data_IF_691936427766
#
_entry.id   IF_691936427766
#
_cell.length_a   1.000
_cell.length_b   1.000
_cell.length_c   1.000
_cell.angle_alpha   90.00
_cell.angle_beta   90.00
_cell.angle_gamma   90.00
#
_symmetry.space_group_name_H-M   'P 1'
#
loop_
_entity.id
_entity.type
_entity.pdbx_description
1 polymer ?
#
# COMPACT_ATOMS: atom_id res chain seq x y z
N UNK A 1 14.70 23.00 -2.22
CA UNK A 1 13.73 24.05 -2.71
C UNK A 1 12.30 24.25 -1.96
N UNK A 2 11.72 25.01 -0.95
CA UNK A 2 10.55 25.00 -0.54
C UNK A 2 9.60 24.14 -1.16
N UNK A 3 8.82 23.61 -0.40
CA UNK A 3 7.32 22.80 -0.34
C UNK A 3 5.88 23.56 0.31
N UNK A 4 5.23 22.58 0.22
CA UNK A 4 3.35 23.41 1.01
C UNK A 4 3.81 22.72 2.44
N UNK A 5 4.56 21.52 2.77
CA UNK A 5 4.69 21.14 4.20
C UNK A 5 6.29 21.28 4.58
N UNK A 6 7.06 21.89 4.17
CA UNK A 6 8.43 21.74 4.40
C UNK A 6 9.84 22.64 3.24
N UNK A 7 10.41 21.17 3.46
CA UNK A 7 11.53 21.81 1.88
C UNK A 7 11.92 20.43 1.02
N UNK A 8 12.25 20.15 -0.01
CA UNK A 8 12.26 19.12 -0.36
C UNK A 8 13.64 19.40 -1.43
N UNK A 9 14.86 18.68 -1.68
CA UNK A 9 15.64 18.73 -2.51
C UNK A 9 16.02 17.38 -3.29
N UNK A 10 16.73 16.88 -4.45
CA UNK A 10 17.32 16.01 -4.98
C UNK A 10 19.22 16.12 -4.64
N UNK A 11 19.55 14.96 -4.08
CA UNK A 11 20.84 14.63 -4.45
C UNK A 11 21.16 13.47 -5.29
N UNK A 12 22.16 13.45 -6.37
CA UNK A 12 22.52 12.32 -7.40
C UNK A 12 23.89 11.82 -6.76
N UNK A 13 23.47 10.52 -7.06
CA UNK A 13 24.57 9.45 -6.90
C UNK A 13 25.54 9.56 -7.17
N UNK A 14 26.41 9.84 -6.58
CA UNK A 14 28.20 9.57 -7.40
C UNK A 14 28.86 8.61 -7.89
N UNK A 15 28.35 7.33 -7.98
CA UNK A 15 28.95 6.06 -8.05
C UNK A 15 27.72 5.66 -9.49
N UNK A 16 26.37 5.68 -9.21
CA UNK A 16 25.45 5.62 -10.05
C UNK A 16 24.72 7.25 -11.13
N UNK A 17 25.07 7.92 -12.14
CA UNK A 17 24.51 9.34 -12.71
C UNK A 17 23.70 9.14 -12.67
N UNK A 18 22.69 8.19 -12.60
CA UNK A 18 21.13 8.00 -13.49
C UNK A 18 20.40 7.89 -12.00
N UNK A 19 20.94 7.87 -10.79
CA UNK A 19 20.14 7.00 -9.55
C UNK A 19 19.97 8.84 -8.87
N UNK A 20 18.92 9.13 -8.17
CA UNK A 20 19.00 9.81 -7.04
C UNK A 20 18.11 9.80 -6.16
N UNK A 21 18.56 10.74 -5.21
CA UNK A 21 17.89 10.40 -3.81
C UNK A 21 17.09 11.91 -3.66
N UNK A 22 15.53 11.44 -3.43
CA UNK A 22 14.90 12.81 -3.10
C UNK A 22 14.79 12.69 -1.47
N UNK A 23 15.02 13.82 -1.07
CA UNK A 23 15.02 14.22 0.40
C UNK A 23 13.40 15.05 0.55
N UNK A 24 12.83 14.85 1.57
CA UNK A 24 11.57 15.68 1.85
C UNK A 24 12.19 15.94 3.46
N UNK A 25 11.80 16.88 3.92
CA UNK A 25 12.26 17.58 5.18
C UNK A 25 13.78 16.69 5.79
N UNK A 26 14.73 16.68 4.99
CA UNK A 26 16.30 16.14 5.43
C UNK A 26 16.03 14.95 5.56
N UNK A 27 14.32 13.87 5.11
CA UNK A 27 14.68 12.51 5.82
C UNK A 27 14.62 11.96 4.16
N UNK A 28 15.54 10.83 3.21
CA UNK A 28 15.04 9.80 2.45
C UNK A 28 13.99 9.85 1.78
N UNK A 29 13.16 10.47 1.35
CA UNK A 29 11.68 10.18 1.05
C UNK A 29 11.36 9.08 -0.46
N UNK A 30 12.50 8.76 -1.18
CA UNK A 30 12.42 8.12 -2.76
C UNK A 30 14.26 7.89 -2.97
N UNK A 31 14.29 6.89 -3.65
CA UNK A 31 14.99 6.25 -4.30
C UNK A 31 14.72 6.16 -5.68
N UNK A 32 15.19 6.96 -6.85
CA UNK A 32 14.98 6.85 -7.95
C UNK A 32 16.33 6.38 -9.10
N UNK A 33 16.14 5.39 -10.22
CA UNK A 33 17.16 5.15 -10.85
C UNK A 33 16.39 5.93 -12.26
N UNK A 34 16.62 6.73 -12.64
CA UNK A 34 16.19 7.88 -14.03
C UNK A 34 16.05 6.67 -15.10
N UNK A 35 16.79 5.96 -15.72
CA UNK A 35 17.17 4.90 -16.98
C UNK A 35 16.60 3.83 -16.29
N UNK A 36 16.32 3.43 -15.26
CA UNK A 36 15.57 1.64 -14.88
C UNK A 36 14.43 2.09 -13.82
N UNK A 37 13.29 2.42 -14.33
CA UNK A 37 12.31 2.35 -13.66
C UNK A 37 11.90 1.64 -13.02
N UNK A 38 12.00 0.16 -13.05
CA UNK A 38 11.67 -1.15 -12.91
C UNK A 38 12.68 -1.40 -11.47
N UNK A 39 13.86 -0.87 -11.02
CA UNK A 39 14.10 -0.71 -9.79
C UNK A 39 13.79 -0.09 -8.86
N UNK A 40 13.84 -0.82 -7.88
CA UNK A 40 13.32 -0.12 -6.13
C UNK A 40 14.30 -0.47 -5.30
N UNK A 41 15.18 0.76 -4.49
CA UNK A 41 16.04 0.54 -3.84
C UNK A 41 15.52 0.42 -2.61
N UNK A 42 14.35 0.84 -1.91
CA UNK A 42 14.15 0.94 -0.47
C UNK A 42 13.34 -0.72 -0.47
N UNK A 43 13.96 -1.74 -0.05
CA UNK A 43 13.77 -3.21 0.46
C UNK A 43 11.92 -3.40 0.33
N UNK A 44 11.25 -2.80 1.65
CA UNK A 44 9.41 -2.46 1.75
C UNK A 44 8.85 -2.33 0.58
N UNK A 45 9.41 -1.54 -0.31
CA UNK A 45 8.75 -1.30 -1.93
C UNK A 45 9.37 -2.79 -2.66
N UNK A 46 9.92 -3.42 -2.65
CA UNK A 46 10.30 -4.74 -3.43
C UNK A 46 9.58 -5.85 -2.74
N UNK A 47 9.63 -5.65 -1.62
CA UNK A 47 8.18 -6.28 -0.58
C UNK A 47 6.98 -6.42 -1.05
N UNK A 48 6.07 -4.77 -1.48
CA UNK A 48 4.93 -4.47 -1.49
C UNK A 48 5.30 -4.90 -3.21
N UNK A 49 6.27 -4.93 -4.45
CA UNK A 49 6.02 -5.35 -5.67
C UNK A 49 6.15 -6.80 -5.81
N UNK A 50 6.59 -7.98 -4.82
CA UNK A 50 6.58 -8.57 -4.72
C UNK A 50 4.76 -9.42 -4.48
N UNK A 51 4.19 -8.68 -3.72
CA UNK A 51 2.47 -9.02 -3.70
C UNK A 51 1.69 -8.25 -4.87
N UNK A 52 2.02 -7.20 -5.48
CA UNK A 52 1.59 -7.23 -6.79
C UNK A 52 1.85 -8.24 -7.61
N UNK A 53 2.74 -8.59 -7.72
CA UNK A 53 2.83 -9.71 -8.96
C UNK A 53 2.69 -10.83 -8.61
N UNK A 54 1.60 -11.06 -7.41
CA UNK A 54 0.63 -11.94 -7.45
C UNK A 54 -0.74 -11.93 -7.94
N UNK A 55 -0.88 -10.63 -8.08
CA UNK A 55 -1.85 -10.29 -8.78
C UNK A 55 -2.02 -10.66 -10.66
N UNK A 56 -3.39 -11.02 -10.97
CA UNK A 56 -3.57 -11.74 -12.65
C UNK A 56 -2.18 -10.49 -13.48
N UNK A 57 -2.05 -10.91 -14.26
CA UNK A 57 -0.95 -10.09 -15.45
C UNK A 57 -1.88 -9.12 -15.80
N UNK A 58 -1.70 -8.12 -16.58
CA UNK A 58 -1.86 -7.04 -17.19
C UNK A 58 -2.20 -5.57 -16.42
N UNK A 59 -2.56 -4.85 -17.33
CA UNK A 59 -2.28 -3.58 -16.64
C UNK A 59 -3.66 -3.10 -15.36
N UNK A 60 -3.16 -2.68 -14.15
CA UNK A 60 -3.52 -2.29 -12.79
C UNK A 60 -4.53 -1.41 -12.75
N UNK A 61 -5.55 -0.74 -11.75
CA UNK A 61 -5.78 0.40 -11.44
C UNK A 61 -5.04 0.73 -10.18
N UNK A 62 -4.18 1.43 -9.76
CA UNK A 62 -3.87 1.20 -8.83
C UNK A 62 -3.99 2.98 -8.11
N UNK A 63 -4.03 3.20 -7.01
CA UNK A 63 -3.78 4.12 -5.67
C UNK A 63 -2.54 4.21 -4.89
N UNK A 64 -2.41 5.36 -5.05
CA UNK A 64 -0.86 5.62 -3.77
C UNK A 64 -0.94 6.42 -2.94
N UNK A 65 -1.41 6.60 -1.75
CA UNK A 65 -1.60 7.35 -0.68
C UNK A 65 -0.04 7.55 -0.31
N UNK A 66 0.40 8.94 -0.30
CA UNK A 66 2.13 9.09 0.04
C UNK A 66 2.85 8.88 -1.68
N UNK A 67 2.65 9.90 -2.63
CA UNK A 67 3.49 9.67 -3.35
C UNK A 67 4.81 10.18 -3.82
N UNK A 68 5.47 11.25 -2.95
CA UNK A 68 6.61 11.53 -2.75
C UNK A 68 7.26 11.33 -4.13
N UNK A 69 8.24 10.54 -4.36
CA UNK A 69 9.02 10.66 -5.88
C UNK A 69 8.86 9.76 -6.41
N UNK A 70 7.32 8.87 -5.94
CA UNK A 70 7.01 7.90 -7.56
C UNK A 70 7.62 6.80 -7.55
N UNK A 71 8.48 6.13 -6.69
CA UNK A 71 9.42 5.05 -6.70
C UNK A 71 8.36 3.73 -7.60
N UNK A 72 6.99 3.87 -6.98
CA UNK A 72 6.17 2.39 -7.05
C UNK A 72 5.32 2.80 -7.81
N UNK A 73 4.74 3.86 -8.21
CA UNK A 73 4.17 4.14 -9.65
C UNK A 73 5.41 4.10 -10.74
N UNK A 74 6.34 4.67 -10.32
CA UNK A 74 7.22 4.44 -11.59
C UNK A 74 7.18 2.75 -12.32
N UNK A 75 7.44 2.08 -11.00
CA UNK A 75 7.66 0.14 -11.22
C UNK A 75 6.52 -0.14 -11.93
N UNK A 76 5.45 0.11 -11.20
CA UNK A 76 4.07 -0.09 -12.03
C UNK A 76 4.03 0.06 -13.45
N UNK A 77 4.04 1.34 -13.90
CA UNK A 77 3.93 1.92 -15.48
C UNK A 77 5.09 0.81 -16.19
N UNK A 78 6.02 0.49 -15.40
CA UNK A 78 7.30 -0.41 -16.20
C UNK A 78 6.72 -1.72 -16.73
N UNK A 79 6.40 -2.01 -15.35
CA UNK A 79 6.13 -3.80 -15.31
C UNK A 79 4.56 -4.23 -15.19
N UNK A 80 3.72 -3.20 -15.30
CA UNK A 80 2.25 -3.16 -15.54
C UNK A 80 1.78 -1.93 -16.56
N UNK A 81 2.65 -2.09 -18.21
CA UNK A 81 2.11 -1.43 -19.06
C UNK A 81 0.68 -0.80 -19.07
N UNK A 82 0.03 0.23 -19.57
CA UNK A 82 -1.31 0.46 -19.69
C UNK A 82 -2.03 0.08 -18.01
N UNK A 83 -1.29 0.51 -17.71
CA UNK A 83 -2.21 1.00 -15.91
C UNK A 83 -2.74 2.23 -15.52
N UNK A 84 -3.37 2.21 -14.67
CA UNK A 84 -3.92 3.89 -14.16
C UNK A 84 -4.03 3.81 -13.16
N UNK A 85 -2.94 5.10 -12.84
CA UNK A 85 -2.69 5.58 -11.31
C UNK A 85 -3.22 6.73 -10.95
N UNK A 86 -3.34 7.13 -9.68
CA UNK A 86 -3.67 7.64 -8.69
C UNK A 86 -2.76 7.95 -7.80
N UNK A 87 -1.81 8.88 -7.88
CA UNK A 87 -0.79 9.64 -6.74
C UNK A 87 -1.31 10.55 -6.08
N UNK A 88 -1.59 10.32 -4.27
CA UNK A 88 -1.81 11.31 -4.26
C UNK A 88 -0.62 11.77 -2.46
N UNK A 89 -0.68 13.11 -2.47
CA UNK A 89 0.32 13.95 -1.60
C UNK A 89 -0.38 15.04 -1.02
N UNK A 90 -0.38 15.56 0.36
CA UNK A 90 -0.55 16.50 0.88
C UNK A 90 0.04 17.88 0.46
N UNK A 91 1.52 17.48 -0.04
CA UNK A 91 2.57 18.42 -0.43
C UNK A 91 1.97 18.87 -1.92
N UNK A 92 1.48 19.99 -2.05
CA UNK A 92 0.62 20.08 -3.83
C UNK A 92 2.04 20.50 -4.54
N UNK A 93 3.06 21.72 -4.10
CA UNK A 93 4.67 22.15 -4.36
C UNK A 93 5.75 20.83 -4.64
N UNK A 94 5.38 20.14 -3.62
CA UNK A 94 5.99 18.50 -3.78
C UNK A 94 5.46 17.93 -5.50
N UNK A 95 4.30 17.65 -5.12
CA UNK A 95 3.65 17.07 -6.66
C UNK A 95 4.31 17.23 -7.82
N UNK A 96 4.73 18.88 -7.73
CA UNK A 96 4.82 20.14 -8.77
C UNK A 96 6.15 19.72 -9.38
N UNK A 97 7.02 19.63 -8.27
CA UNK A 97 8.13 19.55 -8.10
C UNK A 97 9.06 17.95 -8.98
N UNK A 98 8.26 17.12 -8.15
CA UNK A 98 9.06 16.07 -8.31
C UNK A 98 8.29 15.43 -10.30
N UNK A 99 7.22 15.76 -10.38
CA UNK A 99 6.95 16.05 -11.66
C UNK A 99 8.35 16.42 -13.51
N UNK A 100 8.58 17.64 -12.68
CA UNK A 100 9.43 18.39 -13.74
C UNK A 100 10.92 17.41 -13.26
N UNK A 101 10.99 17.41 -11.87
CA UNK A 101 12.46 16.49 -11.67
C UNK A 101 12.34 14.90 -12.34
N UNK A 102 11.58 14.37 -12.52
CA UNK A 102 11.42 13.11 -12.58
C UNK A 102 10.94 12.20 -13.99
N UNK A 103 10.52 13.37 -14.49
CA UNK A 103 9.50 13.07 -15.88
C UNK A 103 8.67 12.44 -16.00
N UNK A 104 7.57 11.97 -14.54
CA UNK A 104 6.58 11.63 -14.67
C UNK A 104 5.53 11.26 -15.68
N UNK A 105 4.97 10.20 -15.80
CA UNK A 105 3.99 9.70 -16.65
C UNK A 105 3.10 10.97 -16.40
N UNK A 106 2.46 10.80 -18.03
CA UNK A 106 1.20 11.89 -17.41
C UNK A 106 0.09 10.97 -17.49
N UNK A 107 -1.44 11.55 -17.26
CA UNK A 107 -2.68 11.27 -17.25
C UNK A 107 -3.24 10.24 -18.41
N UNK A 108 -3.76 8.99 -18.41
CA UNK A 108 -4.24 8.60 -17.12
C UNK A 108 -3.55 7.31 -16.53
N UNK A 109 -1.88 7.63 -17.29
CA UNK A 109 -1.10 6.36 -16.62
C UNK A 109 -0.93 6.85 -15.20
N UNK A 110 -0.64 8.04 -14.98
CA UNK A 110 -0.19 8.54 -13.68
C UNK A 110 -0.57 9.85 -13.43
N UNK A 111 -1.69 9.92 -12.76
CA UNK A 111 -2.41 11.39 -12.06
C UNK A 111 -1.65 11.58 -10.57
N UNK A 112 -1.43 12.77 -10.35
CA UNK A 112 -1.06 13.25 -9.02
C UNK A 112 -2.33 14.32 -8.66
N UNK A 113 -2.57 14.28 -7.34
CA UNK A 113 -3.93 14.95 -6.73
C UNK A 113 -3.46 15.57 -5.32
N UNK A 114 -3.20 16.64 -5.27
CA UNK A 114 -2.59 17.29 -4.35
C UNK A 114 -3.76 17.09 -2.85
N UNK A 115 -4.17 16.02 -2.01
CA UNK A 115 -5.40 15.81 -1.31
C UNK A 115 -5.02 15.42 0.26
N UNK A 116 -5.21 15.74 1.25
CA UNK A 116 -5.50 14.37 2.01
C UNK A 116 -5.70 12.96 1.76
N UNK A 117 -5.24 12.33 2.12
CA UNK A 117 -5.13 10.74 2.14
C UNK A 117 -6.49 10.28 2.19
N UNK A 118 -6.94 10.35 3.55
CA UNK A 118 -8.31 10.11 3.87
C UNK A 118 -9.30 10.46 3.39
N UNK A 119 -9.08 11.95 3.13
CA UNK A 119 -10.21 12.61 2.02
C UNK A 119 -10.29 11.79 0.38
N UNK A 120 -9.40 11.91 0.10
CA UNK A 120 -9.16 11.30 -1.01
C UNK A 120 -9.89 9.92 -1.30
N UNK A 121 -9.75 9.13 -0.38
CA UNK A 121 -10.48 7.76 -0.33
C UNK A 121 -11.48 8.13 -0.34
N UNK A 122 -12.60 8.61 0.34
CA UNK A 122 -13.84 8.80 0.84
C UNK A 122 -14.46 9.11 -0.29
N UNK A 123 -13.83 9.82 -1.36
CA UNK A 123 -14.17 10.31 -2.63
C UNK A 123 -14.18 9.40 -3.48
N UNK A 124 -14.07 8.33 -3.63
CA UNK A 124 -13.10 7.77 -4.70
C UNK A 124 -14.77 6.51 -4.67
N UNK A 125 -14.73 5.89 -5.97
CA UNK A 125 -16.35 4.61 -6.20
C UNK A 125 -15.48 3.36 -5.31
N UNK A 126 -16.62 3.09 -5.15
CA UNK A 126 -16.66 1.39 -4.63
C UNK A 126 -15.99 0.50 -5.83
N UNK A 127 -15.41 -0.62 -5.55
CA UNK A 127 -14.66 -1.42 -6.44
C UNK A 127 -14.28 -0.98 -7.72
N UNK A 128 -13.24 0.46 -7.15
CA UNK A 128 -12.53 1.17 -8.26
C UNK A 128 -10.95 0.46 -8.50
N UNK A 129 -10.63 0.04 -7.54
CA UNK A 129 -8.90 -0.18 -7.31
C UNK A 129 -8.34 -1.69 -7.42
N UNK A 130 -7.64 -2.42 -8.04
CA UNK A 130 -6.64 -3.55 -7.84
C UNK A 130 -5.82 -3.56 -6.82
N UNK A 131 -5.06 -1.99 -6.51
CA UNK A 131 -3.89 -2.16 -5.77
C UNK A 131 -4.15 -0.65 -4.96
N UNK A 132 -4.91 -0.97 -3.45
CA UNK A 132 -4.26 0.57 -2.78
C UNK A 132 -2.98 0.38 -2.07
N UNK A 133 -2.13 1.42 -2.06
CA UNK A 133 -0.62 1.44 -1.17
C UNK A 133 -0.62 2.91 -0.55
N UNK A 134 -0.51 2.51 0.93
CA UNK A 134 -0.62 3.46 1.69
C UNK A 134 0.88 3.53 2.74
N UNK A 135 1.44 5.07 2.05
CA UNK A 135 3.10 4.53 2.43
C UNK A 135 3.39 6.33 2.61
N UNK A 136 2.24 6.59 3.67
CA UNK A 136 2.13 8.35 4.53
C UNK A 136 3.01 8.49 5.75
N UNK A 137 4.03 9.40 5.89
CA UNK A 137 5.08 9.73 6.85
C UNK A 137 4.48 11.23 7.61
N UNK A 138 4.21 11.52 8.64
CA UNK A 138 4.56 12.79 9.35
C UNK A 138 5.67 12.55 10.33
N UNK A 139 7.11 12.97 9.75
CA UNK A 139 8.36 12.42 10.34
C UNK A 139 8.49 10.93 10.27
N UNK A 140 8.62 10.03 11.04
CA UNK A 140 8.60 8.90 10.84
C UNK A 140 7.85 7.81 11.68
N UNK A 141 6.46 8.71 11.59
CA UNK A 141 4.98 8.50 11.60
C UNK A 141 3.87 7.79 10.75
N UNK A 142 3.18 7.36 10.73
CA UNK A 142 1.82 7.37 9.87
C UNK A 142 0.89 8.65 10.62
N UNK A 143 0.68 9.46 10.28
CA UNK A 143 -0.27 10.28 10.84
C UNK A 143 -1.77 9.00 11.49
N UNK A 144 -2.15 9.40 12.74
CA UNK A 144 -3.10 8.25 13.15
C UNK A 144 -4.58 8.12 12.25
N UNK A 145 -5.10 9.21 11.90
CA UNK A 145 -6.38 9.19 11.25
C UNK A 145 -6.31 8.30 10.12
N UNK A 146 -4.82 8.02 9.42
CA UNK A 146 -4.88 7.15 8.38
C UNK A 146 -4.30 5.76 8.97
N UNK A 147 -4.30 5.48 10.39
CA UNK A 147 -4.39 3.77 10.94
C UNK A 147 -5.21 3.48 11.45
N UNK A 148 -6.50 4.43 11.25
CA UNK A 148 -7.80 3.64 12.37
C UNK A 148 -8.25 2.66 11.25
N UNK A 149 -9.57 2.04 11.31
CA UNK A 149 -10.62 0.94 10.93
C UNK A 149 -11.23 1.54 10.19
N UNK A 150 -11.57 2.38 10.27
CA UNK A 150 -12.81 3.60 8.78
C UNK A 150 -11.63 3.81 8.00
N UNK A 151 -9.98 4.11 8.33
CA UNK A 151 -9.54 4.37 7.07
C UNK A 151 -9.37 2.95 6.13
N UNK A 152 -9.38 1.68 6.94
CA UNK A 152 -9.07 0.50 6.28
C UNK A 152 -10.50 -0.15 5.63
N UNK A 153 -11.65 0.14 6.67
CA UNK A 153 -13.02 0.20 5.98
C UNK A 153 -13.43 0.96 4.28
N UNK A 154 -12.71 2.31 4.25
CA UNK A 154 -12.90 2.82 3.42
C UNK A 154 -12.22 2.41 2.47
N UNK A 155 -10.88 1.97 2.11
CA UNK A 155 -9.91 1.56 1.35
C UNK A 155 -10.41 0.00 0.83
N UNK A 156 -10.82 -0.76 2.02
CA UNK A 156 -11.61 -2.21 1.68
C UNK A 156 -12.77 -1.55 0.55
N UNK A 157 -13.49 -0.67 0.77
CA UNK A 157 -14.80 -0.72 -0.08
C UNK A 157 -14.25 -0.18 -1.69
N UNK A 158 -13.06 0.86 -1.32
CA UNK A 158 -12.67 1.18 -2.75
C UNK A 158 -12.20 -0.21 -3.85
N UNK A 159 -11.42 -0.96 -2.94
CA UNK A 159 -10.85 -2.11 -3.56
C UNK A 159 -11.94 -2.92 -4.29
N UNK A 160 -11.47 -3.20 -5.57
CA UNK A 160 -12.31 -4.93 -6.33
C UNK A 160 -12.02 -5.48 -5.22
N UNK A 161 -13.06 -6.90 -5.48
CA UNK A 161 -12.80 -7.94 -5.30
C UNK A 161 -11.48 -8.86 -5.75
N UNK A 162 -10.69 -9.43 -4.47
CA UNK A 162 -9.01 -9.75 -5.13
C UNK A 162 -8.40 -8.53 -5.30
N UNK A 163 -8.87 -7.52 -4.49
CA UNK A 163 -7.68 -6.40 -4.83
C UNK A 163 -6.95 -5.98 -3.52
N UNK A 164 -5.92 -5.79 -3.20
CA UNK A 164 -4.65 -5.66 -2.40
C UNK A 164 -4.79 -4.22 -1.61
N UNK A 165 -4.19 -4.11 -0.76
CA UNK A 165 -3.90 -3.19 0.57
C UNK A 165 -2.77 -3.08 1.02
N UNK A 166 -1.87 -2.60 0.64
CA UNK A 166 -0.23 -2.28 1.23
C UNK A 166 0.05 -1.19 2.09
N UNK A 167 0.33 -1.72 2.96
CA UNK A 167 0.87 -0.57 4.37
C UNK A 167 2.11 -0.30 4.63
N UNK A 168 2.89 0.46 4.38
CA UNK A 168 4.07 0.90 4.87
C UNK A 168 3.81 1.21 6.56
N UNK A 169 4.85 0.11 7.41
CA UNK A 169 4.41 0.52 8.73
C UNK A 169 5.94 0.51 9.70
N UNK A 170 6.46 1.87 9.56
CA UNK A 170 7.46 1.90 10.37
C UNK A 170 7.17 1.81 11.65
N UNK A 171 8.09 0.68 12.47
CA UNK A 171 8.14 0.55 13.69
C UNK A 171 9.33 -0.07 14.33
N UNK A 172 9.55 0.36 15.58
CA UNK A 172 10.53 -0.52 16.68
C UNK A 172 10.02 -1.94 17.81
N UNK A 173 11.12 -2.11 18.41
CA UNK A 173 10.41 -3.13 19.24
C UNK A 173 10.07 -2.13 20.34
N UNK A 174 8.90 -2.71 20.71
CA UNK A 174 8.25 -4.09 20.71
C UNK A 174 6.99 -4.66 19.74
N UNK A 175 7.27 -3.68 18.39
CA UNK A 175 6.31 -3.70 17.10
C UNK A 175 4.74 -3.18 17.80
N UNK A 176 4.40 -2.72 18.37
CA UNK A 176 3.25 -2.14 19.25
C UNK A 176 2.23 -1.81 17.74
N UNK A 177 2.86 -0.89 16.99
CA UNK A 177 2.18 -0.22 16.01
C UNK A 177 1.60 -1.24 14.68
N UNK A 178 2.80 -1.46 14.19
CA UNK A 178 2.68 -3.16 13.69
C UNK A 178 1.28 -3.59 13.66
N UNK A 179 1.69 -4.66 15.09
CA UNK A 179 0.83 -5.25 15.72
C UNK A 179 -0.92 -4.32 15.48
N UNK A 180 -1.05 -3.75 16.14
CA UNK A 180 -2.26 -2.63 16.17
C UNK A 180 -2.36 -2.42 15.06
N UNK A 181 -2.07 -1.81 13.81
CA UNK A 181 -2.01 -2.15 12.33
C UNK A 181 -2.84 -3.27 12.21
N UNK A 182 -2.03 -4.28 11.67
CA UNK A 182 -2.32 -5.74 11.59
C UNK A 182 -3.79 -6.32 12.38
N UNK A 183 -3.97 -6.02 13.55
CA UNK A 183 -5.07 -5.91 14.23
C UNK A 183 -6.27 -5.24 13.34
N UNK A 184 -6.43 -4.34 13.03
CA UNK A 184 -6.45 -3.17 12.48
C UNK A 184 -7.47 -3.75 10.93
N UNK A 185 -6.03 -4.03 10.27
CA UNK A 185 -6.77 -4.58 8.91
C UNK A 185 -7.49 -6.11 9.28
N UNK A 186 -7.61 -6.70 9.80
CA UNK A 186 -7.80 -8.21 10.11
C UNK A 186 -9.39 -8.01 10.64
N UNK A 187 -9.54 -6.92 11.52
CA UNK A 187 -10.75 -6.66 11.55
C UNK A 187 -11.66 -5.79 10.42
N UNK A 188 -11.10 -5.00 9.48
CA UNK A 188 -11.67 -4.13 8.48
C UNK A 188 -12.18 -5.10 7.16
N UNK A 189 -10.73 -5.83 7.26
CA UNK A 189 -11.27 -7.44 5.64
C UNK A 189 -11.72 -8.43 6.18
N UNK A 190 -12.70 -8.66 7.93
CA UNK A 190 -13.09 -9.84 7.92
C UNK A 190 -12.57 -10.61 8.95
N UNK A 191 -13.54 -10.97 9.91
CA UNK A 191 -12.81 -12.35 10.82
C UNK A 191 -12.23 -13.38 10.16
N UNK A 192 -12.64 -14.11 9.20
CA UNK A 192 -11.88 -15.40 8.48
C UNK A 192 -10.67 -14.68 7.45
N UNK A 193 -10.31 -13.30 7.94
CA UNK A 193 -9.03 -12.80 6.88
C UNK A 193 -8.01 -13.57 7.44
N UNK A 194 -7.98 -14.10 8.70
CA UNK A 194 -6.64 -15.05 9.43
C UNK A 194 -6.56 -15.69 8.75
N UNK A 195 -7.55 -17.08 8.63
CA UNK A 195 -7.43 -18.70 8.10
C UNK A 195 -7.36 -18.36 6.88
N UNK A 196 -8.40 -17.65 6.22
CA UNK A 196 -8.19 -17.49 4.68
C UNK A 196 -6.77 -17.15 4.65
N UNK A 197 -5.48 -16.59 5.20
CA UNK A 197 -4.13 -15.67 4.68
C UNK A 197 -4.48 -14.57 4.16
N UNK A 198 -5.65 -14.32 4.15
CA UNK A 198 -5.88 -13.02 3.24
C UNK A 198 -4.95 -11.43 3.93
N UNK A 199 -4.37 -11.68 5.38
CA UNK A 199 -3.61 -10.65 5.88
C UNK A 199 -2.47 -11.04 6.01
N UNK A 200 -1.44 -10.57 5.48
CA UNK A 200 0.07 -10.31 6.03
C UNK A 200 0.68 -9.58 6.65
N UNK A 201 1.93 -9.98 7.62
CA UNK A 201 3.16 -8.85 7.85
C UNK A 201 4.57 -9.79 7.25
N UNK A 202 4.79 -8.40 6.51
CA UNK A 202 6.26 -9.34 5.32
C UNK A 202 7.57 -7.93 5.91
N UNK A 203 8.22 -8.37 6.69
CA UNK A 203 9.34 -7.64 6.28
C UNK A 203 10.69 -8.72 6.75
N UNK A 204 11.90 -8.15 7.09
CA UNK A 204 13.37 -9.14 7.32
C UNK A 204 12.69 -9.70 9.11
N UNK A 205 13.39 -11.22 9.08
CA UNK A 205 13.10 -11.88 10.08
C UNK A 205 13.86 -10.99 11.72
N UNK A 206 14.80 -10.58 11.56
CA UNK A 206 14.89 -9.66 12.34
C UNK A 206 14.26 -8.68 12.98
N UNK A 207 13.23 -7.88 11.94
CA UNK A 207 11.97 -6.87 12.41
C UNK A 207 11.12 -7.77 13.12
N UNK A 208 10.85 -8.51 12.55
CA UNK A 208 9.64 -9.28 12.73
C UNK A 208 9.61 -9.76 14.01
N UNK A 209 10.66 -10.63 14.97
CA UNK A 209 11.37 -10.40 15.82
C UNK A 209 11.59 -9.64 17.00
N UNK A 210 11.06 -8.07 16.51
CA UNK A 210 11.16 -6.98 17.47
C UNK A 210 12.73 -6.77 17.79
N UNK A 211 13.62 -6.95 16.89
CA UNK A 211 15.12 -6.60 17.29
C UNK A 211 15.62 -5.29 16.58
N UNK A 212 15.19 -4.65 15.47
CA UNK A 212 15.31 -3.25 15.17
C UNK A 212 14.27 -2.63 14.94
N UNK A 213 14.70 -1.44 14.75
CA UNK A 213 13.48 -0.83 13.75
C UNK A 213 13.55 -0.82 12.31
N UNK A 214 12.62 -1.21 11.60
CA UNK A 214 12.29 -0.95 10.30
C UNK A 214 10.89 -1.05 10.17
N UNK A 215 11.06 -1.32 8.59
CA UNK A 215 9.49 -0.87 7.87
C UNK A 215 8.95 -2.93 7.96
N UNK A 216 7.65 -2.62 8.44
CA UNK A 216 7.16 -3.61 8.11
C UNK A 216 5.71 -3.77 6.99
N UNK A 217 6.09 -4.08 6.18
CA UNK A 217 4.92 -4.28 4.74
C UNK A 217 3.74 -5.09 5.78
N UNK A 218 2.67 -4.07 5.64
CA UNK A 218 0.76 -5.09 5.82
C UNK A 218 0.24 -4.84 4.59
N UNK A 219 0.34 -6.29 4.65
CA UNK A 219 -1.18 -6.41 3.62
C UNK A 219 -2.09 -7.10 3.91
N UNK A 220 -3.22 -6.10 3.16
CA UNK A 220 -4.90 -7.13 3.09
C UNK A 220 -5.27 -7.20 1.47
N UNK A 221 -5.75 -8.87 1.59
CA UNK A 221 -6.49 -8.83 0.64
C UNK A 221 -8.28 -8.97 0.09
N UNK A 222 -9.08 -8.17 -0.50
CA UNK A 222 -10.74 -8.09 -0.34
C UNK A 222 -10.92 -9.53 -0.80
N UNK A 223 -11.86 -10.04 -0.14
CA UNK A 223 -12.45 -11.08 -0.29
C UNK A 223 -13.01 -11.25 -2.16
N UNK A 224 -12.66 -12.37 -2.52
CA UNK A 224 -13.51 -12.68 -3.68
C UNK A 224 -14.87 -12.95 -3.52
N UNK A 225 -15.86 -12.37 -4.50
CA UNK A 225 -17.38 -12.41 -4.54
C UNK A 225 -17.69 -14.43 -4.38
N UNK A 226 -16.61 -15.58 -4.99
CA UNK A 226 -17.18 -16.42 -4.96
C UNK A 226 -16.33 -17.17 -3.83
N UNK A 227 -16.09 -16.50 -2.21
CA UNK A 227 -15.64 -16.92 -1.20
C UNK A 227 -16.97 -17.22 -0.35
N UNK A 228 -18.57 -17.76 -0.55
CA UNK A 228 -19.38 -17.81 0.46
C UNK A 228 -19.04 -19.02 0.71
N UNK A 229 -19.23 -19.81 2.17
CA UNK A 229 -18.72 -21.37 1.80
C UNK A 229 -20.13 -21.61 2.54
N UNK A 230 -21.05 -22.05 1.42
CA UNK A 230 -22.18 -22.64 1.75
C UNK A 230 -22.46 -23.97 1.00
N UNK A 231 -22.06 -25.28 1.66
CA UNK A 231 -22.35 -26.63 1.02
C UNK A 231 -24.08 -26.03 0.34
N UNK A 232 -23.92 -26.68 -0.57
CA UNK A 232 -24.93 -26.45 -1.87
C UNK A 232 -24.82 -27.25 -3.15
N UNK A 233 -24.70 -28.13 -3.15
CA UNK A 233 -25.01 -29.38 -4.47
C UNK A 233 -25.84 -28.13 -5.49
N UNK A 234 -25.08 -27.78 -6.60
CA UNK A 234 -26.30 -27.30 -7.36
C UNK A 234 -25.33 -27.32 -9.21
N UNK A 235 -26.33 -28.27 -10.31
CA UNK A 235 -26.13 -28.58 -11.20
C UNK A 235 -25.49 -27.25 -12.63
N UNK A 236 -23.82 -27.48 -12.79
CA UNK A 236 -23.48 -26.64 -13.50
C UNK A 236 -24.33 -26.29 -15.02
N UNK A 237 -24.88 -24.95 -15.13
CA UNK A 237 -25.33 -24.41 -16.76
C UNK A 237 -24.03 -24.00 -17.17
N UNK A 238 -24.06 -23.92 -18.59
CA UNK A 238 -22.65 -23.12 -19.01
C UNK A 238 -23.78 -22.04 -19.70
N UNK A 239 -22.46 -21.00 -19.43
CA UNK A 239 -21.96 -19.79 -20.80
C UNK A 239 -22.21 -18.54 -20.02
N UNK A 240 -20.72 -18.13 -19.85
CA UNK A 240 -20.46 -16.62 -18.97
C UNK A 240 -18.72 -16.98 -19.05
N UNK A 241 -17.81 -16.40 -19.79
CA UNK A 241 -16.82 -16.08 -20.35
C UNK A 241 -16.44 -14.90 -19.27
N UNK A 242 -16.32 -15.63 -18.08
CA UNK A 242 -15.31 -14.34 -17.06
C UNK A 242 -14.51 -15.22 -16.09
N UNK A 243 -13.40 -15.53 -16.50
CA UNK A 243 -12.41 -15.97 -15.87
C UNK A 243 -12.48 -15.93 -14.20
N UNK A 244 -13.08 -16.60 -13.77
CA UNK A 244 -12.67 -16.62 -11.79
C UNK A 244 -11.61 -16.51 -11.36
N UNK A 245 -10.96 -15.32 -11.24
CA UNK A 245 -9.57 -15.24 -11.04
C UNK A 245 -9.83 -15.32 -9.65
N UNK A 246 -8.87 -16.73 -9.03
CA UNK A 246 -9.17 -16.89 -7.98
C UNK A 246 -8.09 -15.39 -6.65
N UNK A 247 -8.89 -14.89 -6.10
CA UNK A 247 -7.99 -13.91 -5.07
C UNK A 247 -6.94 -14.45 -5.02
N UNK A 248 -5.67 -13.60 -5.21
CA UNK A 248 -4.41 -14.25 -4.55
C UNK A 248 -4.23 -14.23 -2.90
N UNK A 249 -3.57 -15.46 -2.62
CA UNK A 249 -3.01 -15.56 -1.38
C UNK A 249 -2.13 -15.03 -1.19
N UNK A 250 -1.92 -14.50 0.46
CA UNK A 250 -0.56 -13.87 1.13
C UNK A 250 0.30 -15.12 1.66
N UNK A 251 -0.58 -16.32 1.66
CA UNK A 251 -0.19 -17.48 2.33
C UNK A 251 0.65 -18.22 0.79
N UNK A 252 0.56 -17.91 -0.55
CA UNK A 252 1.07 -18.75 -1.60
C UNK A 252 2.93 -19.22 -1.20
N UNK A 253 3.00 -20.24 -2.07
CA UNK A 253 5.04 -20.25 -1.88
C UNK A 253 5.66 -19.90 -2.92
N UNK A 254 4.74 -18.89 -3.97
CA UNK A 254 5.25 -17.84 -4.80
C UNK A 254 5.95 -16.86 -4.04
N UNK A 255 4.75 -16.38 -3.54
CA UNK A 255 5.17 -14.95 -2.53
C UNK A 255 6.23 -14.94 -2.11
N UNK A 256 6.04 -16.69 -1.13
CA UNK A 256 6.93 -16.86 0.47
C UNK A 256 8.24 -17.15 -0.20
N UNK A 257 8.61 -17.74 -1.51
CA UNK A 257 9.62 -17.90 -2.34
C UNK A 257 10.37 -16.03 -3.09
N UNK A 258 9.53 -15.64 -3.45
CA UNK A 258 9.74 -14.56 -3.76
C UNK A 258 10.76 -13.16 -2.85
N UNK A 259 9.89 -12.99 -1.54
CA UNK A 259 10.41 -12.11 -0.93
C UNK A 259 11.61 -12.73 0.00
N UNK A 260 12.01 -14.14 -0.02
CA UNK A 260 13.28 -14.77 0.40
C UNK A 260 14.61 -14.32 -0.73
N UNK A 261 13.59 -14.28 -1.76
CA UNK A 261 14.86 -14.35 -2.77
C UNK A 261 15.01 -12.71 -3.27
N UNK A 262 14.57 -11.49 -2.39
CA UNK A 262 15.04 -10.27 -2.36
C UNK A 262 16.29 -9.64 -2.11
N UNK A 263 17.72 -9.34 -2.55
CA UNK A 263 18.86 -8.32 -1.88
C UNK A 263 18.64 -8.72 -0.30
N UNK A 264 17.37 -8.13 -0.10
CA UNK A 264 17.34 -7.90 1.70
C UNK A 264 16.35 -9.21 1.85
N UNK A 265 16.51 -10.23 1.93
CA UNK A 265 15.53 -11.84 2.30
C UNK A 265 14.35 -11.21 3.62
N UNK A 266 13.38 -11.70 3.50
CA UNK A 266 12.03 -11.19 3.71
C UNK A 266 11.09 -12.32 4.03
N UNK A 267 9.94 -12.42 4.96
CA UNK A 267 9.58 -13.66 5.32
C UNK A 267 7.59 -12.61 5.39
N UNK A 268 7.37 -13.84 4.79
CA UNK A 268 6.04 -13.64 5.13
C UNK A 268 5.24 -13.97 6.30
N UNK A 269 4.47 -13.60 6.77
CA UNK A 269 3.71 -14.17 8.23
C UNK A 269 2.19 -14.04 8.26
N UNK A 270 1.57 -14.81 8.33
CA UNK A 270 0.12 -15.31 7.74
C UNK A 270 -0.39 -16.43 8.71
N UNK A 271 -2.03 -16.06 8.92
CA UNK A 271 -2.71 -17.04 9.24
C UNK A 271 -2.49 -17.25 11.07
N UNK A 272 -2.13 -18.40 11.32
CA UNK A 272 -2.05 -18.70 12.94
C UNK A 272 -0.96 -18.08 13.74
N UNK A 273 0.04 -17.87 12.62
CA UNK A 273 1.31 -17.02 12.93
C UNK A 273 1.31 -15.58 13.04
N UNK A 274 0.55 -15.02 12.13
CA UNK A 274 0.36 -13.72 12.12
C UNK A 274 -0.99 -13.36 13.22
N UNK A 275 -1.92 -14.48 14.03
CA UNK A 275 -2.81 -13.96 14.87
C UNK A 275 -1.70 -14.39 16.27
N UNK A 276 -0.65 -15.13 15.96
CA UNK A 276 0.20 -14.97 17.16
C UNK A 276 1.26 -13.99 17.32
N UNK A 277 1.37 -13.13 16.54
CA UNK A 277 2.47 -11.98 15.97
C UNK A 277 1.66 -11.18 16.51
N UNK A 278 0.50 -10.73 16.11
CA UNK A 278 -0.78 -9.57 16.71
C UNK A 278 -1.08 -9.65 18.24
N UNK A 279 -1.19 -11.05 18.72
CA UNK A 279 -1.59 -11.26 20.08
C UNK A 279 -2.98 -10.54 20.67
N UNK A 280 -2.81 -9.72 21.40
CA UNK A 280 -3.94 -9.30 21.94
C UNK A 280 -4.19 -7.57 22.11
N UNK A 281 -3.50 -7.29 20.78
CA UNK A 281 -3.13 -5.71 20.09
C UNK A 281 -4.58 -5.30 19.93
N UNK A 282 -4.87 -4.59 20.47
CA UNK A 282 -6.30 -3.59 19.71
C UNK A 282 -6.20 -2.80 18.62
N UNK A 283 -7.83 -2.97 18.00
CA UNK A 283 -8.07 -2.43 17.01
C UNK A 283 -7.79 -0.88 17.12
N UNK A 284 -7.37 0.04 16.30
CA UNK A 284 -7.22 1.61 16.31
C UNK A 284 -8.68 2.04 15.47
N UNK A 285 -9.39 2.61 16.54
CA UNK A 285 -10.72 2.96 16.25
C UNK A 285 -10.31 4.36 15.67
N UNK A 286 -11.47 4.63 15.12
CA UNK A 286 -11.16 6.38 14.80
C UNK A 286 -11.97 7.22 16.18
N UNK A 287 -11.23 8.18 16.52
CA UNK A 287 -11.33 8.85 17.50
C UNK A 287 -12.90 9.36 17.90
N UNK A 288 -13.37 9.17 19.49
CA UNK A 288 -14.88 9.18 19.42
C UNK A 288 -14.80 10.85 19.66
N UNK A 289 -15.73 11.24 18.18
CA UNK A 289 -16.38 12.56 18.27
C UNK A 289 -15.79 13.69 16.91
N UNK A 290 -15.22 13.15 16.05
CA UNK A 290 -14.99 13.97 14.53
C UNK A 290 -16.38 13.59 13.77
N UNK A 291 -17.39 14.52 13.92
CA UNK A 291 -18.24 14.44 12.64
C UNK A 291 -17.64 14.50 11.33
N UNK A 292 -17.97 13.55 10.71
CA UNK A 292 -17.70 13.20 8.88
C UNK A 292 -18.70 14.40 8.54
N UNK A 293 -18.94 15.39 8.94
CA UNK A 293 -19.77 16.48 8.42
C UNK A 293 -19.64 18.14 8.81
N UNK A 294 -18.69 18.81 7.57
CA UNK A 294 -18.85 19.75 7.38
C UNK A 294 -17.48 20.41 6.82
N UNK A 295 -18.13 20.44 5.25
CA UNK A 295 -17.01 21.25 4.86
C UNK A 295 -18.34 21.68 3.69
N UNK A 296 -19.73 22.38 4.38
CA UNK A 296 -20.53 22.97 3.24
C UNK A 296 -20.17 24.40 3.57
N UNK A 297 -20.20 24.91 1.89
CA UNK A 297 -20.43 26.04 1.46
C UNK A 297 -20.46 27.41 2.22
N UNK A 298 -19.29 27.92 2.40
CA UNK A 298 -19.48 29.32 2.40
C UNK A 298 -19.58 29.87 1.21
N UNK A 299 -20.98 30.56 1.22
CA UNK A 299 -20.95 31.51 0.16
C UNK A 299 -20.93 32.51 0.82
N UNK A 300 -20.54 33.86 -0.04
CA UNK A 300 -20.95 35.52 -0.03
C UNK A 300 -20.02 36.08 -0.86
#
# INVERSE_FOLDING_TARGET
MPTSTGTAHVERDLDHPSAVTLYVNGVPSSYLDLDDPGMLAFEYMQQMAAVVDELAPGPLRALHLGAAGCSLPRWVEHTRPGSSQLGVDLDARLLELVRTWFDLPRSPRLRLRPDDARHAVAGLPAASYDVVVRDVFDGDRTPDHLATRGMADEVHRVLRPGGVYLVNCADRPPLTTARRETATLAAAFGEASYAEGRVAAIAEPAQLKGRRYGNVVLAAVRAGTGASAGAGTEVATEAGTGADAVAPTLSSATLARAVRSLAVPARVVTRDELRAFVGTAPVLDDPEGEPTDGLAAGGS
#
